data_IF_135076627393
#
_entry.id   IF_135076627393
#
_cell.length_a   1.000
_cell.length_b   1.000
_cell.length_c   1.000
_cell.angle_alpha   90.00
_cell.angle_beta   90.00
_cell.angle_gamma   90.00
#
_symmetry.space_group_name_H-M   'P 1'
#
loop_
_entity.id
_entity.type
_entity.pdbx_description
1 polymer ?
#
# COMPACT_ATOMS: atom_id res chain seq x y z
N UNK A 1 -15.08 -28.28 -15.76
CA UNK A 1 -13.78 -27.43 -16.28
C UNK A 1 -13.10 -26.68 -15.66
N UNK A 2 -11.45 -26.75 -15.97
CA UNK A 2 -10.38 -25.86 -15.78
C UNK A 2 -10.54 -24.33 -15.96
N UNK A 3 -10.39 -23.40 -15.78
CA UNK A 3 -10.38 -22.36 -16.17
C UNK A 3 -8.67 -22.28 -16.31
N UNK A 4 -8.19 -21.86 -17.31
CA UNK A 4 -6.95 -21.67 -17.49
C UNK A 4 -6.69 -19.87 -16.83
N UNK A 5 -6.46 -19.22 -15.94
CA UNK A 5 -6.43 -18.05 -15.94
C UNK A 5 -4.83 -17.54 -16.55
N UNK A 6 -4.76 -16.81 -17.76
CA UNK A 6 -3.45 -16.40 -18.33
C UNK A 6 -3.63 -15.12 -17.58
N UNK A 7 -2.72 -14.89 -16.52
CA UNK A 7 -2.28 -13.62 -16.46
C UNK A 7 -1.29 -12.93 -17.66
N UNK A 8 -1.57 -11.99 -18.34
CA UNK A 8 -1.32 -11.00 -19.25
C UNK A 8 0.07 -10.70 -18.64
N UNK A 9 1.01 -10.91 -18.78
CA UNK A 9 2.75 -10.50 -18.75
C UNK A 9 2.67 -8.68 -18.48
N UNK A 10 2.00 -8.46 -19.40
CA UNK A 10 2.40 -6.84 -19.81
C UNK A 10 0.84 -5.73 -19.53
N UNK A 11 0.28 -6.47 -18.80
CA UNK A 11 -1.04 -6.02 -18.17
C UNK A 11 -0.55 -4.77 -17.36
N UNK A 12 -0.94 -3.47 -17.52
CA UNK A 12 -0.24 -2.18 -16.31
C UNK A 12 -0.66 -2.71 -14.92
N UNK A 13 0.21 -2.86 -14.43
CA UNK A 13 -0.43 -3.14 -13.06
C UNK A 13 -1.08 -1.85 -12.44
N UNK A 14 -2.04 -1.33 -12.35
CA UNK A 14 -3.05 -0.87 -12.13
C UNK A 14 -3.48 -0.56 -10.50
N UNK A 15 -3.18 -1.57 -9.76
CA UNK A 15 -3.39 -1.33 -8.24
C UNK A 15 -2.42 -2.54 -7.72
N UNK A 16 -1.73 -2.33 -6.20
CA UNK A 16 -1.62 -2.84 -5.24
C UNK A 16 -2.73 -3.25 -4.31
N UNK A 17 -2.77 -4.70 -4.04
CA UNK A 17 -3.08 -5.04 -2.80
C UNK A 17 -2.32 -5.30 -1.42
N UNK A 18 -2.46 -4.32 -0.44
CA UNK A 18 -1.82 -4.52 1.24
C UNK A 18 -2.31 -5.50 1.80
N UNK A 19 -1.81 -6.27 2.58
CA UNK A 19 -2.13 -6.82 3.79
C UNK A 19 -1.77 -7.56 4.51
N UNK A 20 -2.33 -6.86 5.83
CA UNK A 20 -1.79 -7.32 7.02
C UNK A 20 -2.53 -8.63 7.35
N UNK A 21 -1.53 -9.47 7.89
CA UNK A 21 -2.20 -11.30 8.84
C UNK A 21 -0.90 -11.27 10.05
N UNK A 22 -2.15 -11.78 11.20
CA UNK A 22 -1.54 -12.03 11.92
C UNK A 22 -0.28 -13.23 11.86
N UNK A 23 0.32 -13.73 13.42
CA UNK A 23 1.06 -14.84 13.11
C UNK A 23 0.67 -16.29 12.79
N UNK A 24 -1.05 -16.27 12.88
CA UNK A 24 -1.72 -16.95 12.24
C UNK A 24 -2.18 -17.10 10.96
N UNK A 25 -1.56 -16.62 10.23
CA UNK A 25 -2.15 -15.93 8.75
C UNK A 25 -3.82 -15.31 8.35
N UNK A 26 -4.06 -15.05 9.40
CA UNK A 26 -5.57 -14.61 9.74
C UNK A 26 -5.67 -13.31 9.28
N UNK A 27 -6.38 -12.96 8.20
CA UNK A 27 -6.70 -11.81 7.48
C UNK A 27 -7.23 -10.44 8.77
N UNK A 28 -6.29 -9.58 9.00
CA UNK A 28 -6.64 -8.33 10.34
C UNK A 28 -7.36 -7.46 9.42
N UNK A 29 -6.32 -6.90 7.96
CA UNK A 29 -7.09 -5.82 7.24
C UNK A 29 -6.34 -6.16 5.74
N UNK A 30 -6.85 -5.18 4.68
CA UNK A 30 -6.59 -5.23 3.35
C UNK A 30 -7.28 -3.77 2.87
N UNK A 31 -5.89 -3.37 2.12
CA UNK A 31 -6.02 -2.11 0.67
C UNK A 31 -5.90 -2.15 0.06
N UNK A 32 -6.89 -2.23 -1.16
CA UNK A 32 -6.61 -1.71 -2.59
C UNK A 32 -6.12 -0.55 -3.02
N UNK A 33 -5.00 -0.30 -3.72
CA UNK A 33 -4.78 1.36 -3.86
C UNK A 33 -4.15 1.42 -5.77
N UNK A 34 -4.97 1.88 -6.23
CA UNK A 34 -4.04 2.34 -7.72
C UNK A 34 -2.75 2.73 -7.38
N UNK A 35 -1.93 2.71 -8.47
CA UNK A 35 -0.58 3.08 -8.48
C UNK A 35 -0.60 4.00 -8.84
N UNK A 36 -0.75 5.08 -9.01
CA UNK A 36 -1.36 6.11 -9.39
C UNK A 36 -1.70 7.22 -8.60
N UNK A 37 -2.78 6.89 -7.18
CA UNK A 37 -2.69 7.45 -6.11
C UNK A 37 -1.92 7.49 -4.61
N UNK A 38 -0.97 8.02 -4.81
CA UNK A 38 0.26 8.21 -4.14
C UNK A 38 -0.02 9.03 -2.76
N UNK A 39 -1.64 9.34 -3.09
CA UNK A 39 -1.82 10.20 -2.01
C UNK A 39 -2.39 8.95 -0.64
N UNK A 40 -3.39 8.16 -1.06
CA UNK A 40 -4.07 6.51 -0.71
C UNK A 40 -2.57 6.32 -0.28
N UNK A 41 -1.53 5.87 -0.95
CA UNK A 41 -0.19 5.06 -0.68
C UNK A 41 0.50 5.58 0.46
N UNK A 42 0.53 7.00 0.86
CA UNK A 42 1.35 7.80 1.58
C UNK A 42 0.38 7.42 3.22
N UNK A 43 -1.47 7.12 2.58
CA UNK A 43 -1.89 7.40 4.08
C UNK A 43 -2.03 5.90 4.91
N UNK A 44 -2.32 4.76 3.72
CA UNK A 44 -1.87 3.37 4.49
C UNK A 44 -0.75 3.32 4.76
N UNK A 45 0.76 3.77 4.49
CA UNK A 45 1.74 3.78 5.14
C UNK A 45 2.09 4.37 6.51
N UNK A 46 1.37 5.74 6.65
CA UNK A 46 1.09 5.98 7.60
C UNK A 46 0.08 5.16 9.15
N UNK A 47 -0.82 4.73 8.51
CA UNK A 47 -1.71 3.67 9.53
C UNK A 47 -0.53 2.14 9.60
N UNK A 48 0.26 1.88 8.95
CA UNK A 48 0.93 1.14 8.85
C UNK A 48 2.05 0.82 9.91
N UNK A 49 2.80 2.60 10.07
CA UNK A 49 3.73 2.69 10.64
C UNK A 49 3.04 3.37 12.05
N UNK A 50 1.98 3.68 12.39
CA UNK A 50 1.52 4.08 13.54
C UNK A 50 0.07 2.91 14.50
N UNK A 51 -0.19 2.31 13.80
CA UNK A 51 -1.03 1.14 14.14
C UNK A 51 -0.40 -0.41 14.62
N UNK A 52 1.09 -0.51 13.13
CA UNK A 52 0.95 -1.62 13.01
C UNK A 52 2.97 -1.67 13.80
N UNK A 53 3.47 -0.75 13.42
CA UNK A 53 5.26 -0.50 14.04
C UNK A 53 5.90 -0.71 12.82
N UNK A 54 5.05 -0.61 11.46
CA UNK A 54 5.99 -1.28 10.24
C UNK A 54 6.57 -0.10 9.46
N UNK A 55 7.95 0.41 9.53
CA UNK A 55 7.98 1.45 9.29
C UNK A 55 9.04 0.51 7.49
N UNK A 56 9.11 1.91 7.06
CA UNK A 56 9.06 1.66 5.12
C UNK A 56 10.60 2.11 5.34
N UNK A 57 11.43 2.73 6.17
CA UNK A 57 12.54 3.48 5.54
C UNK A 57 12.18 4.68 4.71
N UNK A 58 11.38 4.91 4.59
CA UNK A 58 11.11 6.37 3.58
C UNK A 58 11.37 7.65 4.56
N UNK A 59 12.51 8.20 4.32
CA UNK A 59 12.08 9.80 4.44
C UNK A 59 11.20 10.44 3.99
N UNK A 60 9.57 10.47 4.75
CA UNK A 60 8.31 11.46 4.56
C UNK A 60 8.97 12.87 4.36
N UNK A 61 10.21 13.01 5.09
CA UNK A 61 10.37 14.53 5.59
C UNK A 61 10.69 15.60 4.67
N UNK A 62 11.10 15.37 3.36
CA UNK A 62 11.48 16.22 2.47
C UNK A 62 10.94 16.86 1.63
N UNK A 63 9.49 16.26 1.63
CA UNK A 63 8.65 16.47 0.24
C UNK A 63 7.28 17.29 0.85
N UNK A 64 7.41 17.78 2.35
CA UNK A 64 6.56 18.08 3.39
C UNK A 64 6.75 19.79 3.85
N UNK A 65 8.02 20.40 3.38
CA UNK A 65 8.38 21.86 4.15
C UNK A 65 7.33 22.74 2.99
N UNK A 66 6.89 22.47 2.25
CA UNK A 66 5.66 23.59 1.72
C UNK A 66 4.14 23.38 2.46
N UNK A 67 4.28 22.87 3.34
CA UNK A 67 2.69 22.12 4.18
C UNK A 67 3.55 23.05 5.61
N UNK A 68 4.76 23.71 5.95
CA UNK A 68 4.42 24.17 7.26
C UNK A 68 4.53 26.32 6.78
N UNK A 69 3.95 26.52 5.65
CA UNK A 69 3.94 27.91 5.53
C UNK A 69 2.46 28.11 5.54
N UNK A 70 1.72 27.89 6.95
CA UNK A 70 0.71 28.15 7.39
C UNK A 70 0.14 28.71 8.87
#
# INVERSE_FOLDING_TARGET
>A
MKRHIWIDRNSPIDSVEITIKDCSKRKIESWVIAVNDKKRARQIMRILKESYGVDFGISVRSDLDWLKQT
#
